data_IF_971066969795
#
_entry.id   IF_971066969795
#
_cell.length_a   1.000
_cell.length_b   1.000
_cell.length_c   1.000
_cell.angle_alpha   90.00
_cell.angle_beta   90.00
_cell.angle_gamma   90.00
#
_symmetry.space_group_name_H-M   'P 1'
#
loop_
_entity.id
_entity.type
_entity.pdbx_description
1 polymer ?
#
# COMPACT_ATOMS: atom_id res chain seq x y z
N UNK A 1 -9.99 8.60 -37.20
CA UNK A 1 -10.00 7.69 -36.01
C UNK A 1 -9.36 9.18 -35.80
N UNK A 2 -9.34 9.89 -34.85
CA UNK A 2 -8.35 10.21 -33.68
C UNK A 2 -7.98 9.72 -32.87
N UNK A 3 -6.81 9.53 -32.24
CA UNK A 3 -6.10 8.69 -31.01
C UNK A 3 -6.01 10.01 -29.47
N UNK A 4 -6.59 10.06 -29.02
CA UNK A 4 -6.14 10.77 -27.95
C UNK A 4 -5.50 9.61 -26.75
N UNK A 5 -4.38 10.75 -26.06
CA UNK A 5 -3.58 9.67 -24.60
C UNK A 5 -3.56 10.68 -23.42
N UNK A 6 -4.46 10.29 -22.71
CA UNK A 6 -4.29 10.92 -21.60
C UNK A 6 -2.85 11.23 -20.95
N UNK A 7 -2.70 12.76 -20.11
CA UNK A 7 -1.12 12.65 -19.78
C UNK A 7 -1.91 13.43 -18.31
N UNK A 8 -1.07 12.92 -16.83
CA UNK A 8 0.08 11.80 -17.24
C UNK A 8 -0.88 10.60 -17.43
N UNK A 9 -0.14 9.00 -17.73
CA UNK A 9 -0.62 8.11 -17.89
C UNK A 9 1.00 7.27 -17.62
N UNK A 10 0.38 6.04 -17.27
CA UNK A 10 1.84 4.91 -16.92
C UNK A 10 2.58 5.05 -15.69
N UNK A 11 3.95 4.62 -15.73
CA UNK A 11 4.46 4.39 -14.19
C UNK A 11 4.52 5.87 -13.65
N UNK A 12 4.29 5.38 -12.34
CA UNK A 12 4.72 6.24 -11.23
C UNK A 12 6.01 6.58 -10.23
N UNK A 13 6.65 6.94 -9.79
CA UNK A 13 8.07 7.42 -9.19
C UNK A 13 8.24 6.41 -8.03
N UNK A 14 7.09 5.64 -7.47
CA UNK A 14 7.18 4.16 -6.41
C UNK A 14 7.29 3.09 -7.48
N UNK A 15 6.67 2.61 -8.67
CA UNK A 15 6.27 1.72 -9.53
C UNK A 15 8.07 1.69 -10.40
N UNK A 16 8.53 2.50 -10.93
CA UNK A 16 9.82 3.01 -11.39
C UNK A 16 11.03 2.67 -10.38
N UNK A 17 11.01 3.07 -9.14
CA UNK A 17 11.79 3.03 -7.97
C UNK A 17 12.03 1.35 -8.04
N UNK A 18 10.67 0.53 -7.34
CA UNK A 18 10.71 -0.88 -7.19
C UNK A 18 11.12 -1.48 -8.16
N UNK A 19 10.90 -1.40 -9.76
CA UNK A 19 11.43 -2.65 -10.77
C UNK A 19 12.87 -2.22 -10.94
N UNK A 20 13.15 -1.10 -10.78
CA UNK A 20 14.94 -0.59 -10.79
C UNK A 20 15.27 -0.98 -9.53
N UNK A 21 14.89 -1.50 -8.33
CA UNK A 21 15.46 -2.00 -7.68
C UNK A 21 15.73 -3.63 -7.63
N UNK A 22 14.74 -4.41 -8.14
CA UNK A 22 14.40 -5.89 -8.56
C UNK A 22 15.72 -5.78 -9.85
N UNK A 23 15.70 -5.27 -11.09
CA UNK A 23 16.76 -5.08 -11.90
C UNK A 23 18.05 -4.96 -11.84
N UNK A 24 18.34 -4.34 -10.67
CA UNK A 24 19.76 -3.63 -10.57
C UNK A 24 20.33 -5.12 -9.34
N UNK A 25 19.24 -5.34 -8.65
CA UNK A 25 19.24 -7.15 -7.91
C UNK A 25 20.05 -8.19 -8.40
N UNK A 26 19.18 -8.05 -9.34
CA UNK A 26 19.67 -9.11 -10.65
C UNK A 26 20.77 -9.13 -11.26
N UNK A 27 20.88 -7.76 -11.63
CA UNK A 27 22.71 -7.25 -12.16
C UNK A 27 23.61 -7.30 -11.25
N UNK A 28 23.77 -7.02 -10.10
CA UNK A 28 24.45 -6.76 -8.80
C UNK A 28 25.03 -8.41 -8.16
N UNK A 29 23.81 -9.23 -8.34
CA UNK A 29 23.97 -9.95 -7.65
C UNK A 29 23.75 -12.00 -8.39
N UNK A 30 22.94 -11.47 -9.85
CA UNK A 30 22.59 -13.05 -10.33
C UNK A 30 21.55 -13.14 -9.96
N UNK A 31 20.78 -14.61 -10.86
CA UNK A 31 20.22 -14.77 -10.24
C UNK A 31 19.99 -15.84 -9.11
N UNK A 32 19.12 -16.47 -8.18
CA UNK A 32 17.43 -15.77 -8.24
C UNK A 32 17.87 -14.86 -7.12
N UNK A 33 16.92 -14.06 -7.81
CA UNK A 33 16.62 -13.18 -6.37
C UNK A 33 15.03 -13.12 -6.07
N UNK A 34 14.76 -13.36 -4.64
CA UNK A 34 13.14 -13.39 -4.32
C UNK A 34 12.05 -12.54 -3.91
N UNK A 35 11.16 -12.05 -4.35
CA UNK A 35 10.63 -10.89 -4.31
C UNK A 35 9.03 -11.25 -3.40
N UNK A 36 8.91 -11.01 -2.46
CA UNK A 36 7.21 -10.99 -1.85
C UNK A 36 6.69 -10.48 -2.65
N UNK A 37 5.46 -10.86 -2.60
CA UNK A 37 4.24 -10.91 -4.06
C UNK A 37 5.07 -10.37 -5.39
N UNK A 38 3.89 -10.20 -6.22
CA UNK A 38 4.39 -9.43 -7.03
C UNK A 38 4.68 -8.09 -7.14
N UNK A 39 6.19 -7.55 -7.56
CA UNK A 39 6.77 -6.11 -7.46
C UNK A 39 5.45 -4.73 -7.11
N UNK A 40 5.19 -5.07 -8.34
CA UNK A 40 3.85 -4.35 -9.11
C UNK A 40 2.86 -5.28 -9.93
N UNK A 41 1.28 -4.86 -9.66
CA UNK A 41 0.71 -5.50 -10.22
C UNK A 41 0.82 -5.43 -11.84
N UNK A 42 1.44 -6.21 -12.64
CA UNK A 42 1.31 -5.64 -13.78
C UNK A 42 2.12 -7.35 -14.61
N UNK A 43 1.27 -7.89 -15.38
CA UNK A 43 1.66 -9.42 -16.13
C UNK A 43 2.89 -9.15 -16.76
N UNK A 44 3.60 -8.19 -17.51
CA UNK A 44 4.01 -7.94 -18.54
C UNK A 44 5.81 -7.60 -17.60
N UNK A 45 5.61 -6.78 -16.69
CA UNK A 45 6.58 -6.52 -16.03
C UNK A 45 6.94 -7.58 -14.78
N UNK A 46 5.54 -8.36 -14.25
CA UNK A 46 6.37 -9.43 -14.07
C UNK A 46 6.72 -10.82 -14.32
N UNK A 47 5.81 -11.07 -15.40
CA UNK A 47 7.06 -12.09 -16.74
C UNK A 47 8.37 -11.78 -17.06
N UNK A 48 8.80 -10.47 -17.64
CA UNK A 48 10.07 -10.11 -17.85
C UNK A 48 11.36 -10.11 -16.40
N UNK A 49 10.56 -9.59 -15.32
CA UNK A 49 11.41 -10.44 -14.15
C UNK A 49 11.34 -11.46 -13.87
N UNK A 50 10.53 -12.30 -13.87
CA UNK A 50 11.18 -13.72 -13.66
C UNK A 50 11.72 -14.74 -15.16
N UNK A 51 11.61 -13.81 -16.04
CA UNK A 51 12.61 -14.38 -16.90
C UNK A 51 13.83 -14.20 -16.97
N UNK A 52 13.94 -13.43 -16.26
CA UNK A 52 15.61 -12.91 -15.98
C UNK A 52 16.28 -13.27 -14.76
N UNK A 53 15.02 -14.29 -13.58
CA UNK A 53 15.56 -14.88 -12.48
C UNK A 53 14.70 -14.45 -11.25
N UNK A 54 14.10 -13.49 -11.51
CA UNK A 54 13.15 -13.35 -10.32
C UNK A 54 12.12 -14.42 -9.95
N UNK A 55 12.03 -14.79 -8.56
CA UNK A 55 10.92 -15.77 -8.11
C UNK A 55 10.45 -14.83 -7.17
N UNK A 56 9.26 -15.13 -7.34
CA UNK A 56 7.70 -14.20 -6.90
C UNK A 56 7.48 -15.72 -5.49
N UNK A 57 7.23 -15.28 -4.57
CA UNK A 57 6.54 -15.90 -3.88
C UNK A 57 5.36 -15.10 -2.86
N UNK A 58 4.99 -15.88 -1.78
CA UNK A 58 3.71 -15.29 -1.27
C UNK A 58 4.12 -15.02 0.47
N UNK A 59 5.03 -16.53 1.00
CA UNK A 59 5.41 -16.32 2.48
C UNK A 59 7.07 -16.63 2.24
N UNK A 60 7.24 -15.95 3.65
CA UNK A 60 8.54 -15.92 3.79
C UNK A 60 9.54 -17.24 3.78
N UNK A 61 8.49 -18.20 4.40
CA UNK A 61 9.25 -19.60 4.47
C UNK A 61 9.27 -20.35 3.05
N UNK A 62 8.82 -19.65 2.39
CA UNK A 62 9.37 -20.17 0.60
C UNK A 62 10.81 -20.21 0.68
N UNK A 63 11.42 -18.71 1.38
CA UNK A 63 12.52 -18.32 0.69
C UNK A 63 13.88 -19.16 1.38
N UNK A 64 15.09 -19.84 0.75
CA UNK A 64 15.50 -20.21 1.00
C UNK A 64 16.88 -19.43 2.25
N UNK A 65 17.63 -19.82 2.96
CA UNK A 65 18.54 -18.94 3.85
C UNK A 65 19.91 -18.63 2.76
N UNK A 66 20.14 -17.99 3.36
CA UNK A 66 21.23 -16.98 2.30
C UNK A 66 20.87 -16.48 0.68
N UNK A 67 19.54 -16.59 1.06
CA UNK A 67 19.22 -15.30 -0.47
C UNK A 67 18.86 -13.99 -0.26
N UNK A 68 18.48 -13.17 -1.22
CA UNK A 68 18.49 -11.94 -1.38
C UNK A 68 16.54 -11.50 -1.41
N UNK A 69 16.09 -11.28 -0.72
CA UNK A 69 15.06 -11.23 -0.62
C UNK A 69 14.47 -9.78 -0.56
N UNK A 70 13.42 -9.33 -1.99
CA UNK A 70 12.85 -7.63 -1.92
C UNK A 70 11.20 -7.73 -1.84
N UNK A 71 11.04 -6.93 -0.29
CA UNK A 71 9.44 -6.44 -0.51
C UNK A 71 8.64 -5.74 -1.80
N UNK A 72 7.71 -6.14 -2.11
CA UNK A 72 6.94 -5.09 -3.21
C UNK A 72 6.52 -3.71 -3.02
N UNK A 73 6.21 -2.95 -3.92
CA UNK A 73 6.02 -1.76 -3.42
C UNK A 73 5.12 -1.28 -2.56
N UNK A 74 4.04 -1.77 -2.64
CA UNK A 74 2.50 -2.21 -2.06
C UNK A 74 3.04 -2.47 -0.32
N UNK A 75 4.25 -2.70 -0.08
CA UNK A 75 4.65 -3.35 1.61
C UNK A 75 4.59 -4.00 2.38
N UNK A 76 4.72 -4.06 3.87
CA UNK A 76 4.71 -5.47 4.55
C UNK A 76 4.32 -5.14 5.48
N UNK A 77 3.70 -5.87 6.27
CA UNK A 77 3.16 -5.56 7.72
C UNK A 77 4.61 -5.63 8.82
N UNK A 78 4.17 -5.66 9.91
CA UNK A 78 5.36 -5.55 11.11
C UNK A 78 5.75 -7.06 11.33
N UNK A 79 5.01 -7.75 10.97
CA UNK A 79 4.87 -9.32 11.51
C UNK A 79 6.25 -10.62 10.34
N UNK A 80 5.32 -9.71 9.02
CA UNK A 80 6.42 -10.37 7.63
C UNK A 80 7.76 -9.36 7.66
N UNK A 81 7.96 -8.45 8.26
CA UNK A 81 9.27 -7.58 8.71
C UNK A 81 9.74 -8.16 9.54
N UNK A 82 9.39 -8.90 10.53
CA UNK A 82 10.24 -9.54 11.42
C UNK A 82 10.54 -10.77 11.57
N UNK A 83 9.68 -11.54 10.60
CA UNK A 83 9.91 -12.90 10.45
C UNK A 83 11.06 -12.87 9.63
N UNK A 84 11.04 -12.06 8.27
CA UNK A 84 12.30 -11.96 7.63
C UNK A 84 13.72 -11.72 7.86
N UNK A 85 13.67 -10.55 8.84
CA UNK A 85 14.85 -10.23 9.83
C UNK A 85 15.09 -11.21 11.20
N UNK A 86 14.38 -11.89 11.16
CA UNK A 86 14.89 -13.14 11.78
C UNK A 86 15.51 -14.57 11.38
N UNK A 87 15.15 -14.15 9.81
CA UNK A 87 15.80 -15.46 8.91
C UNK A 87 17.19 -15.11 8.36
N UNK A 88 17.47 -15.91 8.44
CA UNK A 88 19.45 -16.06 7.60
C UNK A 88 19.50 -15.23 5.95
N UNK A 89 19.01 -14.51 5.91
CA UNK A 89 19.26 -13.78 4.44
C UNK A 89 20.40 -13.34 4.39
N UNK A 90 21.18 -13.08 3.31
CA UNK A 90 22.06 -12.48 2.41
C UNK A 90 21.91 -10.92 2.46
N UNK A 91 20.35 -10.95 1.91
CA UNK A 91 20.31 -8.99 2.07
C UNK A 91 18.95 -9.25 2.22
N UNK A 92 18.27 -7.89 2.31
CA UNK A 92 16.70 -7.66 2.59
C UNK A 92 16.76 -6.53 2.04
N UNK A 93 16.56 -6.17 0.72
CA UNK A 93 15.92 -5.25 0.10
C UNK A 93 14.18 -4.59 0.22
N UNK A 94 14.07 -3.54 0.44
CA UNK A 94 12.58 -2.95 0.81
C UNK A 94 12.08 -1.71 -0.29
N UNK A 95 11.53 -2.28 -1.01
CA UNK A 95 10.90 -2.13 -2.94
C UNK A 95 9.78 -1.30 -2.29
N UNK A 96 9.36 -0.58 -0.69
CA UNK A 96 8.04 -0.51 -0.43
C UNK A 96 8.06 1.38 -1.38
N UNK A 97 6.68 1.70 -1.86
CA UNK A 97 6.84 2.77 -2.00
C UNK A 97 6.90 4.25 -1.01
N UNK A 98 7.32 5.17 -1.01
CA UNK A 98 7.84 5.65 0.12
C UNK A 98 5.92 6.68 0.53
N UNK A 99 5.58 6.48 -0.27
CA UNK A 99 4.00 6.71 -0.03
C UNK A 99 3.29 6.05 0.50
N UNK A 100 3.46 4.95 0.32
CA UNK A 100 2.83 3.81 1.02
C UNK A 100 3.68 3.70 2.69
N UNK A 101 4.98 4.16 2.95
CA UNK A 101 6.05 4.02 4.30
C UNK A 101 5.46 5.20 5.35
N UNK A 102 4.92 6.31 4.53
CA UNK A 102 3.98 7.37 5.08
C UNK A 102 2.96 7.31 5.97
N UNK A 103 1.86 6.29 5.43
CA UNK A 103 0.70 5.92 5.99
C UNK A 103 0.92 4.72 6.85
N UNK A 104 2.09 4.05 6.76
CA UNK A 104 2.82 2.74 7.37
C UNK A 104 3.24 3.28 9.08
N UNK A 105 3.78 5.00 9.19
CA UNK A 105 4.24 5.46 10.27
C UNK A 105 3.57 6.23 11.11
N UNK A 106 2.06 6.30 10.38
CA UNK A 106 1.07 7.55 11.09
C UNK A 106 0.15 5.99 11.62
N UNK A 107 -0.18 4.76 11.30
CA UNK A 107 -0.31 3.49 11.69
C UNK A 107 0.20 3.55 13.16
N UNK A 108 1.28 3.29 12.62
CA UNK A 108 2.44 2.65 14.14
C UNK A 108 3.08 4.10 14.77
N UNK A 109 2.11 5.12 14.65
CA UNK A 109 2.41 6.48 15.75
C UNK A 109 0.44 5.94 16.37
N UNK A 110 -0.38 5.48 15.71
CA UNK A 110 -1.72 5.65 16.71
C UNK A 110 -1.49 4.44 17.38
N UNK A 111 -0.69 3.50 16.82
CA UNK A 111 -0.46 1.65 17.86
C UNK A 111 -0.11 2.04 19.18
N UNK A 112 1.22 3.00 19.04
CA UNK A 112 2.06 3.18 19.96
C UNK A 112 0.98 3.79 20.88
N UNK A 113 0.26 4.96 21.04
CA UNK A 113 -0.32 5.87 21.90
C UNK A 113 -1.87 5.29 21.92
N UNK A 114 -1.74 3.67 21.26
CA UNK A 114 -2.93 2.56 22.16
C UNK A 114 -4.47 3.53 21.62
N UNK A 115 -4.41 4.45 20.22
CA UNK A 115 -5.29 5.46 19.88
C UNK A 115 -5.82 4.46 18.63
N UNK A 116 -7.57 4.33 18.29
CA UNK A 116 -8.05 3.77 17.51
C UNK A 116 -7.49 3.95 16.11
N UNK A 117 -8.16 3.09 15.14
CA UNK A 117 -7.60 3.94 13.79
C UNK A 117 -8.11 3.11 12.46
N UNK A 118 -9.04 3.68 11.87
CA UNK A 118 -9.69 3.42 10.86
C UNK A 118 -8.81 3.22 9.53
N UNK A 119 -8.44 2.36 9.14
CA UNK A 119 -8.15 2.58 7.30
C UNK A 119 -9.78 2.54 6.21
N UNK A 120 -9.57 3.60 5.24
CA UNK A 120 -10.42 3.46 4.07
C UNK A 120 -9.45 2.45 3.36
N UNK A 121 -9.81 1.19 2.59
CA UNK A 121 -9.41 0.41 1.72
C UNK A 121 -10.44 -0.82 1.17
N UNK A 122 -9.80 -1.32 0.57
CA UNK A 122 -10.24 -2.15 0.03
C UNK A 122 -9.65 -4.19 0.51
N UNK A 123 -10.58 -4.72 1.15
CA UNK A 123 -10.22 -6.11 1.98
C UNK A 123 -9.12 -6.82 0.93
N UNK A 124 -8.46 -7.11 1.37
CA UNK A 124 -7.54 -8.80 0.70
C UNK A 124 -6.38 -7.90 -0.47
N UNK A 125 -6.05 -6.28 -0.28
CA UNK A 125 -5.29 -6.27 -1.08
C UNK A 125 -4.07 -5.84 -0.10
N UNK A 126 -3.08 -6.14 -0.74
CA UNK A 126 -1.52 -6.09 -0.33
C UNK A 126 -1.24 -5.10 0.44
N UNK A 127 -1.32 -3.73 0.16
CA UNK A 127 -1.31 -2.61 0.66
C UNK A 127 -1.85 -2.36 1.90
N UNK A 128 -3.25 -2.95 1.95
CA UNK A 128 -4.36 -3.14 3.21
C UNK A 128 -3.56 -3.95 3.94
N UNK A 129 -3.60 -5.19 3.96
CA UNK A 129 -2.77 -5.93 5.30
C UNK A 129 -1.56 -5.23 5.38
N UNK A 130 -0.50 -5.19 4.67
CA UNK A 130 0.43 -4.06 5.06
C UNK A 130 0.10 -2.87 5.62
N UNK A 131 -0.77 -2.00 5.90
CA UNK A 131 -1.51 -1.06 6.17
C UNK A 131 -1.47 -1.57 7.69
N UNK A 132 -2.44 -2.25 8.08
CA UNK A 132 -3.55 -2.67 9.26
C UNK A 132 -2.33 -3.75 9.85
N UNK A 133 -1.38 -4.59 9.45
CA UNK A 133 -0.30 -4.90 10.10
C UNK A 133 0.87 -4.10 10.35
N UNK A 134 0.66 -3.00 10.73
CA UNK A 134 1.61 -2.20 11.32
C UNK A 134 1.03 -1.73 12.92
N UNK A 135 -0.45 -2.01 12.74
CA UNK A 135 -0.89 -1.54 14.22
C UNK A 135 -1.09 -2.97 14.93
N UNK A 136 -0.66 -2.98 16.20
CA UNK A 136 -0.51 -4.43 17.34
C UNK A 136 -0.72 -3.86 18.60
N UNK A 137 -0.90 -2.66 19.08
CA UNK A 137 -1.78 -2.51 20.62
C UNK A 137 -2.64 -3.26 20.81
N UNK A 138 -3.35 -3.72 21.92
CA UNK A 138 -5.01 -4.29 21.73
C UNK A 138 -5.66 -3.61 23.06
N UNK A 139 -5.22 -2.82 23.46
CA UNK A 139 -5.69 -1.84 23.87
C UNK A 139 -6.59 -1.02 22.88
N UNK A 140 -5.69 -0.44 21.73
CA UNK A 140 -6.99 0.29 21.22
C UNK A 140 -7.28 -0.98 20.09
N UNK A 141 -7.65 -0.54 18.82
CA UNK A 141 -8.52 -1.01 17.72
C UNK A 141 -7.49 -0.63 16.23
N UNK A 142 -7.80 -1.52 15.02
CA UNK A 142 -7.61 -1.06 14.13
C UNK A 142 -8.98 -1.71 13.32
N UNK A 143 -9.38 -0.65 12.17
CA UNK A 143 -10.66 -1.28 11.72
C UNK A 143 -10.34 -0.83 10.00
N UNK A 144 -11.52 -1.56 9.31
CA UNK A 144 -10.91 -1.55 8.08
C UNK A 144 -12.66 -1.00 7.73
N UNK A 145 -12.44 0.14 6.36
CA UNK A 145 -14.35 0.65 6.23
C UNK A 145 -13.81 0.67 4.16
N UNK A 146 -14.72 -0.14 3.75
CA UNK A 146 -14.50 0.55 2.05
C UNK A 146 -15.69 0.95 1.63
N UNK A 147 -16.90 1.57 2.54
CA UNK A 147 -18.17 2.24 2.08
C UNK A 147 -18.77 3.15 3.31
N UNK A 148 -19.12 3.87 2.88
CA UNK A 148 -20.14 4.91 4.32
C UNK A 148 -20.77 3.67 5.07
N UNK A 149 -21.51 2.80 4.06
CA UNK A 149 -22.74 2.08 4.73
C UNK A 149 -21.61 1.34 5.91
N UNK A 150 -20.33 1.08 5.82
CA UNK A 150 -19.47 0.40 7.12
C UNK A 150 -19.23 1.63 7.97
N UNK A 151 -19.03 2.39 7.49
CA UNK A 151 -18.82 3.24 8.45
C UNK A 151 -19.82 3.56 9.44
N UNK A 152 -20.99 3.69 9.54
CA UNK A 152 -22.57 3.48 10.03
C UNK A 152 -22.45 2.43 10.70
N UNK A 153 -22.18 1.34 10.48
CA UNK A 153 -22.10 0.09 11.24
C UNK A 153 -21.04 0.33 11.91
N UNK A 154 -19.99 0.71 12.31
CA UNK A 154 -18.57 0.64 12.72
C UNK A 154 -18.89 0.87 14.38
N UNK A 155 -18.32 0.40 14.84
CA UNK A 155 -18.18 0.39 16.41
C UNK A 155 -16.81 0.67 17.00
N UNK A 156 -16.75 1.59 17.57
CA UNK A 156 -15.43 1.81 18.32
C UNK A 156 -15.54 2.15 19.76
N UNK A 157 -14.21 1.95 20.60
CA UNK A 157 -14.40 2.26 21.98
C UNK A 157 -14.14 3.52 22.45
N UNK A 158 -13.95 4.58 21.60
CA UNK A 158 -13.29 5.66 21.95
C UNK A 158 -13.51 6.63 20.92
N UNK A 159 -14.73 7.37 20.54
CA UNK A 159 -14.69 8.04 19.55
C UNK A 159 -14.13 9.60 19.43
N UNK A 160 -13.60 10.20 20.44
CA UNK A 160 -12.77 11.14 20.72
C UNK A 160 -11.49 10.99 20.61
N UNK A 161 -11.11 9.77 20.47
CA UNK A 161 -9.55 9.74 19.78
C UNK A 161 -9.16 8.70 19.26
N UNK A 162 -9.66 9.04 18.04
CA UNK A 162 -9.86 7.86 16.82
C UNK A 162 -9.13 8.69 15.60
N UNK A 163 -8.32 8.05 14.80
CA UNK A 163 -7.89 8.42 13.82
C UNK A 163 -8.18 7.68 12.41
N UNK A 164 -8.03 8.83 11.25
CA UNK A 164 -8.08 7.99 9.87
C UNK A 164 -6.89 7.81 8.80
N UNK A 165 -7.15 7.03 8.17
CA UNK A 165 -5.85 6.73 6.65
C UNK A 165 -6.41 6.03 5.67
N UNK A 166 -5.78 6.06 4.71
CA UNK A 166 -6.54 5.86 3.16
C UNK A 166 -5.40 4.82 2.41
N UNK A 167 -6.09 3.88 1.63
CA UNK A 167 -5.11 3.12 0.42
C UNK A 167 -4.98 4.56 -0.10
N UNK A 168 -3.60 4.11 -0.91
CA UNK A 168 -2.75 5.28 -1.75
C UNK A 168 -3.69 4.90 -3.18
N UNK A 169 -3.94 4.06 -3.77
CA UNK A 169 -5.00 3.94 -4.72
C UNK A 169 -6.26 3.53 -5.23
N UNK A 170 -6.85 4.68 -4.11
CA UNK A 170 -8.27 4.77 -4.19
C UNK A 170 -8.85 5.69 -5.57
N UNK A 171 -10.28 5.52 -5.43
CA UNK A 171 -11.23 6.26 -6.10
C UNK A 171 -11.00 7.84 -5.58
N UNK A 172 -10.61 8.83 -5.71
CA UNK A 172 -10.75 9.72 -4.72
C UNK A 172 -12.21 10.80 -4.61
N UNK A 173 -13.15 10.41 -5.61
CA UNK A 173 -14.67 10.67 -5.21
C UNK A 173 -15.30 9.87 -4.30
N UNK A 174 -14.99 8.30 -5.20
CA UNK A 174 -15.93 7.36 -2.98
C UNK A 174 -15.39 8.07 -1.98
N UNK A 175 -14.05 8.03 -1.97
CA UNK A 175 -13.08 8.27 -0.70
C UNK A 175 -13.81 9.56 -0.16
N UNK A 176 -13.76 10.53 -0.81
CA UNK A 176 -14.64 11.64 -0.23
C UNK A 176 -16.10 11.07 0.31
N UNK A 177 -16.63 10.34 -0.42
CA UNK A 177 -18.03 10.40 0.39
C UNK A 177 -18.17 9.61 1.65
N UNK A 178 -16.46 8.36 2.04
CA UNK A 178 -16.56 7.82 2.89
C UNK A 178 -16.20 8.27 4.18
N UNK A 179 -15.20 10.21 3.67
CA UNK A 179 -14.35 10.87 4.89
C UNK A 179 -15.20 11.51 5.30
N UNK A 180 -16.40 12.02 4.40
CA UNK A 180 -17.54 13.00 4.70
C UNK A 180 -18.77 12.00 6.16
N UNK A 181 -18.69 10.97 5.42
CA UNK A 181 -19.24 9.89 6.63
C UNK A 181 -18.87 9.81 8.10
N UNK A 182 -17.49 9.70 7.91
CA UNK A 182 -16.67 9.78 8.83
C UNK A 182 -16.91 10.77 9.60
N UNK A 183 -16.46 11.19 9.23
CA UNK A 183 -16.57 13.09 9.92
C UNK A 183 -18.20 13.27 10.67
N UNK A 184 -18.92 13.44 9.98
CA UNK A 184 -20.57 13.04 10.15
C UNK A 184 -20.73 11.99 11.33
N UNK A 185 -20.52 10.49 11.47
CA UNK A 185 -20.34 9.78 12.80
C UNK A 185 -19.61 10.12 13.22
N UNK A 186 -18.05 10.53 13.25
CA UNK A 186 -17.05 10.78 14.40
C UNK A 186 -16.88 11.73 14.25
N UNK A 187 -17.02 12.92 14.81
CA UNK A 187 -16.77 14.60 14.55
C UNK A 187 -15.44 14.88 14.75
N UNK A 188 -14.44 14.13 16.60
CA UNK A 188 -13.46 14.31 16.87
C UNK A 188 -12.57 13.82 15.99
N UNK A 189 -12.69 12.61 14.79
CA UNK A 189 -12.01 11.94 13.94
C UNK A 189 -10.43 12.82 13.33
N UNK A 190 -9.53 12.60 13.80
CA UNK A 190 -7.81 13.23 13.40
C UNK A 190 -7.87 12.75 12.21
N UNK A 191 -7.69 13.15 10.80
CA UNK A 191 -6.92 12.56 9.53
C UNK A 191 -6.13 13.24 9.26
N UNK A 192 -5.71 13.05 7.75
CA UNK A 192 -4.80 14.08 6.91
C UNK A 192 -6.09 15.19 6.57
N UNK A 193 -5.37 16.20 5.90
CA UNK A 193 -6.11 17.52 5.35
C UNK A 193 -6.81 16.93 4.17
N UNK A 194 -7.04 16.17 3.79
CA UNK A 194 -7.66 15.40 2.68
C UNK A 194 -7.95 14.05 2.82
N UNK A 195 -6.83 13.19 2.22
CA UNK A 195 -6.60 11.47 2.11
C UNK A 195 -5.23 11.25 2.09
N UNK A 196 -4.54 10.10 1.46
CA UNK A 196 -3.52 9.75 1.29
C UNK A 196 -3.49 9.10 0.37
N UNK A 197 -4.14 9.41 -0.63
CA UNK A 197 -4.20 9.18 -1.53
C UNK A 197 -2.95 9.69 -2.61
N UNK A 198 -2.30 9.17 -3.27
CA UNK A 198 -1.33 9.35 -3.82
C UNK A 198 -1.36 10.55 -5.30
N UNK A 199 0.07 11.43 -5.08
CA UNK A 199 -0.56 12.51 -5.92
C UNK A 199 -0.63 11.45 -7.86
N UNK A 200 0.19 10.17 -7.65
CA UNK A 200 -0.28 9.35 -8.99
C UNK A 200 -1.07 9.22 -9.39
N UNK A 201 -1.92 8.68 -8.38
CA UNK A 201 -3.44 8.10 -8.86
C UNK A 201 -4.55 9.56 -9.45
N UNK A 202 -4.26 10.59 -8.01
CA UNK A 202 -5.12 11.32 -8.13
C UNK A 202 -4.58 12.21 -9.88
N UNK A 203 -3.90 12.76 -10.36
CA UNK A 203 -3.46 13.09 -11.33
C UNK A 203 -3.71 12.13 -13.00
N UNK A 204 -3.78 10.63 -12.25
CA UNK A 204 -4.19 9.85 -13.73
C UNK A 204 -5.93 9.57 -13.67
N UNK A 205 -6.63 10.14 -12.72
CA UNK A 205 -8.19 9.89 -12.28
C UNK A 205 -8.50 11.49 -13.19
N UNK A 206 -7.87 12.17 -12.70
CA UNK A 206 -8.13 13.63 -13.55
C UNK A 206 -8.12 13.83 -14.99
N UNK A 207 -6.74 13.27 -15.72
CA UNK A 207 -6.29 13.25 -16.95
C UNK A 207 -7.02 12.11 -17.27
N UNK A 208 -7.20 10.97 -17.13
CA UNK A 208 -8.67 10.44 -17.79
C UNK A 208 -10.14 11.00 -17.30
N UNK A 209 -10.25 11.55 -16.76
CA UNK A 209 -11.35 12.21 -16.74
C UNK A 209 -11.69 13.26 -17.38
N UNK A 210 -10.36 14.25 -17.83
CA UNK A 210 -10.28 14.98 -19.15
C UNK A 210 -10.45 14.20 -20.50
N UNK A 211 -10.04 13.56 -20.54
CA UNK A 211 -9.71 12.45 -21.82
C UNK A 211 -11.26 12.04 -22.29
N UNK A 212 -12.11 11.55 -21.27
CA UNK A 212 -13.23 10.75 -21.21
C UNK A 212 -14.65 12.24 -22.01
N UNK A 213 -13.99 13.51 -21.96
CA UNK A 213 -14.94 14.56 -22.26
C UNK A 213 -14.45 14.68 -23.81
N UNK A 214 -13.55 14.38 -23.98
CA UNK A 214 -13.22 14.67 -25.50
C UNK A 214 -12.94 14.01 -26.62
N UNK A 215 -13.07 12.75 -25.87
CA UNK A 215 -13.83 11.31 -26.36
C UNK A 215 -15.18 11.17 -27.61
#
# INVERSE_FOLDING_TARGET
MQILLANPRGFCAGVDRAISIVERALEMYGAPIYVRHEVVHNRYVVNSLRERGAIFIEEISEVPDNAILIFSAHGVSQAVRAEAKARNLTMLFDATCPLVTKVHMEVARASRKGVEAILIGHAGHPEVEGTMGQYNNPNGGMYLVESPEDVFRLTVKDENNLSFMTQTTLSVDDTSDIIDALRQRFPAIIGPRKDDICYATTNRQEAVRTLAKDA
#
